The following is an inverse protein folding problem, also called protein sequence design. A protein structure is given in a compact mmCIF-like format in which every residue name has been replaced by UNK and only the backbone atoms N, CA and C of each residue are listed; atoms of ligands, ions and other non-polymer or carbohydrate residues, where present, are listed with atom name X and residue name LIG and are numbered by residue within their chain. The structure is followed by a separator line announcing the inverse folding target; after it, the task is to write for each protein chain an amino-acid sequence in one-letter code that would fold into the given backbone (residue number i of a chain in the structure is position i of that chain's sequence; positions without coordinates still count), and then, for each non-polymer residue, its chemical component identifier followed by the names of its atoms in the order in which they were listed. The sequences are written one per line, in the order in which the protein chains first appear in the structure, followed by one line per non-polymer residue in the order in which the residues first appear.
data_IF_519747612666
#
_entry.id   IF_519747612666
#
_cell.length_a   1.000
_cell.length_b   1.000
_cell.length_c   1.000
_cell.angle_alpha   90.00
_cell.angle_beta   90.00
_cell.angle_gamma   90.00
#
_symmetry.space_group_name_H-M   'P 1'
#
loop_
_entity.id
_entity.type
_entity.pdbx_description
1 polymer ?
#
# COMPACT_ATOMS: atom_id res chain seq x y z
N UNK A 1 -41.98 6.34 40.96
CA UNK A 1 -42.94 5.64 39.63
C UNK A 1 -41.67 5.46 38.92
N UNK A 2 -41.74 4.40 38.52
CA UNK A 2 -40.45 3.68 37.80
C UNK A 2 -41.13 3.69 36.52
N UNK A 3 -40.26 4.14 35.45
CA UNK A 3 -40.69 4.23 33.68
C UNK A 3 -40.57 2.54 33.22
N UNK A 4 -40.34 1.83 34.41
CA UNK A 4 -40.55 -0.11 33.86
C UNK A 4 -41.89 -0.25 34.07
N UNK A 5 -43.01 0.36 34.88
CA UNK A 5 -44.24 -0.34 34.57
C UNK A 5 -44.97 0.75 33.60
N UNK A 6 -44.41 1.57 32.53
CA UNK A 6 -45.04 2.14 31.42
C UNK A 6 -44.86 1.36 29.91
N UNK A 7 -44.18 0.31 30.22
CA UNK A 7 -43.88 -0.34 28.86
C UNK A 7 -44.30 -1.43 28.50
N UNK A 8 -45.26 -1.95 27.74
CA UNK A 8 -45.71 -3.65 27.12
C UNK A 8 -44.44 -4.43 27.33
N UNK A 9 -44.73 -5.58 28.38
CA UNK A 9 -43.47 -6.58 27.61
C UNK A 9 -43.25 -7.14 26.48
N UNK A 10 -41.47 -7.13 26.55
CA UNK A 10 -40.78 -7.89 25.24
C UNK A 10 -41.73 -8.86 24.26
N UNK A 11 -42.14 -9.14 23.40
CA UNK A 11 -42.95 -10.06 22.60
C UNK A 11 -41.45 -11.25 22.42
N UNK A 12 -40.46 -10.81 22.14
CA UNK A 12 -39.10 -12.13 22.17
C UNK A 12 -38.23 -12.57 22.91
N UNK A 13 -38.56 -13.61 23.07
CA UNK A 13 -37.86 -14.45 24.27
C UNK A 13 -36.20 -14.57 23.67
N UNK A 14 -35.88 -13.45 24.69
CA UNK A 14 -33.95 -13.32 24.28
C UNK A 14 -33.70 -14.79 25.35
N UNK A 15 -32.95 -15.40 24.25
CA UNK A 15 -32.12 -17.04 24.75
C UNK A 15 -30.79 -16.39 25.49
N UNK A 16 -31.15 -15.96 27.07
CA UNK A 16 -30.10 -16.16 27.99
C UNK A 16 -29.83 -17.57 28.84
N UNK A 17 -28.41 -17.89 28.13
CA UNK A 17 -28.46 -19.03 28.77
C UNK A 17 -27.93 -19.29 30.82
N UNK A 18 -27.89 -17.71 30.97
CA UNK A 18 -27.45 -17.49 32.30
C UNK A 18 -28.63 -17.27 32.77
N UNK A 19 -29.81 -17.17 32.10
CA UNK A 19 -31.09 -16.93 33.23
C UNK A 19 -32.00 -17.92 33.13
N UNK A 20 -32.19 -19.03 32.31
CA UNK A 20 -32.44 -20.54 32.34
C UNK A 20 -31.48 -21.19 33.52
N UNK A 21 -30.38 -20.61 34.24
CA UNK A 21 -29.76 -21.29 35.42
C UNK A 21 -30.63 -20.39 36.61
N UNK A 22 -31.00 -19.29 36.20
CA UNK A 22 -31.36 -18.22 37.77
C UNK A 22 -32.89 -19.07 37.87
N UNK A 23 -33.40 -19.62 36.69
CA UNK A 23 -34.91 -19.96 37.54
C UNK A 23 -35.01 -21.86 37.76
N UNK A 24 -33.97 -22.14 38.21
CA UNK A 24 -34.16 -23.50 38.43
C UNK A 24 -34.27 -23.61 39.80
N UNK A 25 -33.37 -22.05 40.58
CA UNK A 25 -32.89 -22.33 41.71
C UNK A 25 -34.35 -22.28 42.72
N UNK A 26 -34.84 -23.36 43.18
CA UNK A 26 -35.55 -23.76 44.31
C UNK A 26 -34.82 -23.09 45.24
N UNK A 27 -35.27 -22.59 46.70
CA UNK A 27 -34.66 -21.83 47.75
C UNK A 27 -34.50 -22.99 48.70
N UNK A 28 -33.28 -23.90 48.45
CA UNK A 28 -33.22 -25.13 49.25
C UNK A 28 -33.10 -24.52 50.86
N UNK A 29 -33.32 -24.94 51.87
CA UNK A 29 -33.32 -25.14 53.27
C UNK A 29 -31.29 -26.45 53.23
N UNK A 30 -30.60 -25.87 54.19
CA UNK A 30 -29.39 -26.93 53.90
C UNK A 30 -30.02 -27.73 54.71
N UNK A 31 -29.99 -28.97 53.40
CA UNK A 31 -30.18 -30.06 53.75
C UNK A 31 -29.35 -30.52 52.32
N UNK A 32 -28.13 -31.34 52.39
CA UNK A 32 -26.95 -32.29 52.05
C UNK A 32 -27.80 -33.21 50.87
N UNK A 33 -27.76 -32.58 49.62
CA UNK A 33 -28.25 -33.51 48.51
C UNK A 33 -27.23 -34.61 48.34
N UNK A 34 -27.07 -35.74 48.96
CA UNK A 34 -26.12 -36.55 48.47
C UNK A 34 -26.20 -37.17 46.91
N UNK A 35 -25.61 -36.34 45.47
CA UNK A 35 -25.77 -37.20 44.29
C UNK A 35 -25.68 -38.40 44.59
N UNK A 36 -26.40 -39.37 44.18
CA UNK A 36 -26.31 -40.96 43.61
C UNK A 36 -24.79 -41.26 43.06
N UNK A 37 -23.83 -41.00 43.76
CA UNK A 37 -22.38 -41.41 43.69
C UNK A 37 -22.26 -43.05 43.60
N UNK A 38 -21.63 -43.64 42.38
CA UNK A 38 -21.13 -45.08 41.81
C UNK A 38 -20.63 -45.76 43.38
N UNK A 39 -21.52 -46.63 43.61
CA UNK A 39 -20.80 -47.36 44.89
C UNK A 39 -19.16 -47.39 44.70
N UNK A 40 -18.38 -47.46 45.98
CA UNK A 40 -16.87 -47.62 45.81
C UNK A 40 -16.52 -49.10 45.21
N UNK A 41 -15.50 -49.35 45.10
CA UNK A 41 -14.87 -50.56 44.25
C UNK A 41 -14.93 -51.62 44.85
N UNK A 42 -15.17 -52.96 44.28
CA UNK A 42 -15.67 -54.01 44.93
C UNK A 42 -17.14 -54.24 44.87
N UNK A 43 -18.20 -52.83 45.73
CA UNK A 43 -19.59 -53.05 46.24
C UNK A 43 -20.30 -52.52 44.65
N UNK A 44 -19.85 -52.79 43.76
CA UNK A 44 -20.59 -52.89 42.31
C UNK A 44 -21.30 -53.60 41.98
N UNK A 45 -21.27 -55.06 42.76
CA UNK A 45 -21.77 -56.13 41.81
C UNK A 45 -23.18 -56.23 41.80
N UNK A 46 -24.23 -56.43 40.64
CA UNK A 46 -25.33 -56.25 40.59
C UNK A 46 -25.69 -55.14 39.93
N UNK A 47 -25.14 -53.88 40.24
CA UNK A 47 -25.32 -52.13 40.01
C UNK A 47 -24.97 -52.05 38.34
N UNK A 48 -25.53 -51.18 37.71
CA UNK A 48 -24.91 -50.49 36.13
C UNK A 48 -25.80 -49.73 36.26
N UNK A 49 -25.10 -48.62 35.41
CA UNK A 49 -25.11 -47.36 35.12
C UNK A 49 -25.87 -47.40 34.25
N UNK A 50 -27.43 -46.30 34.09
CA UNK A 50 -27.69 -46.35 33.18
C UNK A 50 -28.68 -44.50 32.52
N UNK A 51 -28.13 -43.87 33.90
CA UNK A 51 -27.71 -42.44 33.28
C UNK A 51 -26.19 -41.86 33.20
N UNK A 52 -26.61 -40.57 32.90
CA UNK A 52 -25.12 -39.63 32.99
C UNK A 52 -24.62 -39.69 34.53
N UNK A 53 -25.71 -38.96 35.27
CA UNK A 53 -25.45 -39.19 36.51
C UNK A 53 -25.04 -40.29 37.53
N UNK A 54 -25.15 -41.19 36.95
CA UNK A 54 -24.60 -42.62 37.97
C UNK A 54 -23.20 -42.53 37.84
N UNK A 55 -23.05 -41.97 36.81
CA UNK A 55 -21.31 -42.09 36.79
C UNK A 55 -20.63 -41.36 37.30
N UNK A 56 -21.44 -40.22 38.55
CA UNK A 56 -20.47 -39.08 39.20
C UNK A 56 -19.94 -37.96 38.82
N UNK A 57 -18.60 -38.32 39.06
CA UNK A 57 -17.23 -37.17 38.07
C UNK A 57 -17.38 -37.78 37.06
N UNK A 58 -17.60 -38.87 36.36
CA UNK A 58 -17.19 -39.58 34.89
C UNK A 58 -16.16 -40.78 35.30
N UNK A 59 -15.58 -41.40 34.62
CA UNK A 59 -15.13 -42.93 34.29
C UNK A 59 -16.08 -43.90 34.05
N UNK A 60 -15.88 -44.90 32.81
CA UNK A 60 -16.36 -46.10 32.73
C UNK A 60 -15.90 -47.25 33.72
N UNK A 61 -16.34 -48.05 34.30
CA UNK A 61 -16.58 -49.42 35.51
C UNK A 61 -16.54 -50.44 34.52
N UNK A 62 -15.07 -50.83 34.25
CA UNK A 62 -14.89 -52.33 33.70
C UNK A 62 -15.39 -53.50 34.12
N UNK A 63 -15.17 -53.40 35.89
CA UNK A 63 -16.42 -54.72 36.18
C UNK A 63 -17.32 -54.62 36.05
N UNK A 64 -17.88 -54.14 35.07
CA UNK A 64 -19.64 -54.04 34.78
C UNK A 64 -19.77 -54.56 33.27
N UNK A 65 -20.25 -55.60 32.63
CA UNK A 65 -19.70 -56.18 31.79
C UNK A 65 -21.04 -55.34 30.75
N UNK A 66 -21.15 -54.23 30.48
CA UNK A 66 -22.41 -53.17 29.44
C UNK A 66 -21.43 -52.15 28.96
N UNK A 67 -21.47 -51.65 27.92
CA UNK A 67 -21.48 -50.71 27.06
C UNK A 67 -21.80 -49.45 28.08
N UNK A 68 -20.76 -48.72 28.64
CA UNK A 68 -21.13 -47.81 29.50
C UNK A 68 -20.86 -46.49 28.28
N UNK A 69 -21.14 -45.30 28.49
CA UNK A 69 -21.03 -43.75 27.67
C UNK A 69 -21.17 -43.09 28.54
N UNK A 70 -19.81 -42.62 29.44
CA UNK A 70 -19.88 -41.68 29.99
C UNK A 70 -19.80 -40.02 29.57
N UNK A 71 -20.28 -39.36 29.67
CA UNK A 71 -20.43 -37.94 28.61
C UNK A 71 -20.81 -38.36 27.04
N UNK A 72 -21.39 -39.46 26.98
CA UNK A 72 -21.69 -39.84 25.90
C UNK A 72 -20.48 -40.12 24.69
N UNK A 73 -19.32 -40.85 25.32
CA UNK A 73 -18.34 -41.10 24.38
C UNK A 73 -18.49 -42.34 23.99
N UNK A 74 -18.22 -42.18 22.44
CA UNK A 74 -17.78 -44.09 22.04
C UNK A 74 -19.63 -44.59 21.36
N UNK A 75 -20.36 -43.26 21.84
CA UNK A 75 -22.19 -43.89 21.46
C UNK A 75 -21.99 -43.94 20.15
N UNK A 76 -22.15 -45.18 19.15
CA UNK A 76 -22.60 -44.83 17.96
C UNK A 76 -23.88 -44.59 17.76
N UNK A 77 -24.40 -43.68 16.77
CA UNK A 77 -25.72 -43.45 16.76
C UNK A 77 -26.15 -42.11 16.59
N UNK A 78 -25.50 -40.82 17.11
CA UNK A 78 -25.42 -39.81 17.18
C UNK A 78 -24.37 -39.03 16.16
N UNK A 79 -24.96 -38.70 14.74
CA UNK A 79 -24.44 -37.96 13.49
C UNK A 79 -22.97 -38.63 13.07
N UNK A 80 -22.97 -39.52 12.34
CA UNK A 80 -21.99 -40.12 12.37
C UNK A 80 -20.99 -39.60 10.98
N UNK A 81 -21.73 -38.70 10.33
CA UNK A 81 -20.83 -37.69 9.00
C UNK A 81 -21.33 -36.46 9.76
N UNK A 82 -20.70 -35.46 10.88
CA UNK A 82 -20.59 -34.21 10.87
C UNK A 82 -19.50 -33.51 9.98
N UNK A 83 -20.02 -31.99 9.05
CA UNK A 83 -19.13 -31.29 8.77
C UNK A 83 -18.43 -30.12 9.45
N UNK A 84 -18.31 -30.50 10.59
CA UNK A 84 -17.36 -29.54 11.78
C UNK A 84 -16.22 -30.10 12.31
N UNK A 85 -15.58 -29.30 12.29
CA UNK A 85 -13.76 -29.62 12.95
C UNK A 85 -13.97 -30.11 14.06
N UNK A 86 -13.42 -30.93 15.01
CA UNK A 86 -13.37 -31.30 16.04
C UNK A 86 -12.54 -30.04 17.24
N UNK A 87 -13.41 -30.16 18.50
CA UNK A 87 -12.84 -28.99 19.25
C UNK A 87 -11.48 -29.10 20.04
N UNK A 88 -11.10 -28.62 19.83
CA UNK A 88 -9.31 -28.84 20.69
C UNK A 88 -9.12 -28.14 21.55
N UNK A 89 -8.37 -28.69 22.32
CA UNK A 89 -8.07 -27.57 23.17
C UNK A 89 -6.06 -28.20 24.18
N UNK A 90 -6.03 -26.39 24.43
CA UNK A 90 -4.58 -26.87 24.61
C UNK A 90 -3.98 -27.23 26.10
N UNK A 91 -2.49 -27.18 26.06
CA UNK A 91 -2.50 -27.81 27.10
C UNK A 91 -2.98 -27.44 28.81
N UNK A 92 -3.39 -26.09 28.57
CA UNK A 92 -4.04 -25.56 29.82
C UNK A 92 -5.35 -25.81 29.75
N UNK A 93 -6.12 -26.39 29.01
CA UNK A 93 -7.73 -26.70 28.79
C UNK A 93 -8.37 -25.43 28.25
N UNK A 94 -7.77 -24.45 27.58
CA UNK A 94 -8.86 -23.72 26.80
C UNK A 94 -8.90 -24.12 25.47
N UNK A 95 -9.72 -23.68 24.79
CA UNK A 95 -10.61 -23.75 23.37
C UNK A 95 -9.76 -23.07 22.64
N UNK A 96 -8.78 -24.31 21.34
CA UNK A 96 -8.05 -23.50 20.69
C UNK A 96 -8.87 -23.19 19.02
N UNK A 97 -9.38 -21.78 19.31
CA UNK A 97 -10.02 -21.20 18.29
C UNK A 97 -9.22 -21.16 16.83
N UNK A 98 -7.67 -21.03 17.05
CA UNK A 98 -6.78 -20.98 16.50
C UNK A 98 -6.88 -21.54 15.16
N UNK A 99 -7.59 -23.05 15.43
CA UNK A 99 -7.46 -24.26 14.46
C UNK A 99 -8.34 -23.63 13.64
N UNK A 100 -9.31 -22.43 13.58
CA UNK A 100 -9.93 -21.70 12.33
C UNK A 100 -8.93 -21.38 11.46
N UNK A 101 -8.23 -20.74 12.08
CA UNK A 101 -7.35 -19.38 11.21
C UNK A 101 -6.20 -20.26 10.67
N UNK A 102 -5.99 -21.37 11.28
CA UNK A 102 -5.05 -22.68 10.42
C UNK A 102 -5.10 -23.38 9.59
N UNK A 103 -6.63 -23.00 9.51
CA UNK A 103 -7.25 -24.07 7.75
C UNK A 103 -6.49 -23.43 6.94
N UNK A 104 -6.18 -24.63 6.17
CA UNK A 104 -5.32 -24.85 4.69
C UNK A 104 -4.12 -24.35 5.42
N UNK A 105 -3.50 -24.08 6.28
CA UNK A 105 -1.93 -24.15 6.36
C UNK A 105 -0.98 -25.44 7.43
N UNK A 106 -0.32 -25.51 7.30
CA UNK A 106 0.39 -26.58 7.66
C UNK A 106 0.39 -26.25 9.34
N UNK A 107 0.50 -27.72 10.13
CA UNK A 107 0.73 -27.44 11.33
C UNK A 107 2.05 -26.36 12.05
N UNK A 108 3.16 -26.33 11.29
CA UNK A 108 4.10 -25.79 11.88
C UNK A 108 4.45 -24.41 11.59
N UNK A 109 3.46 -23.81 10.81
CA UNK A 109 3.20 -22.37 10.16
C UNK A 109 2.41 -21.94 11.60
N UNK A 110 3.51 -21.14 11.36
CA UNK A 110 3.07 -19.92 13.05
C UNK A 110 1.93 -18.86 12.36
N UNK A 111 1.05 -18.83 13.20
CA UNK A 111 -0.28 -17.89 13.03
C UNK A 111 -0.57 -16.94 14.59
N UNK A 112 -0.32 -15.83 14.28
CA UNK A 112 -0.69 -14.80 15.26
C UNK A 112 -2.19 -14.72 15.61
N UNK A 113 -3.10 -15.14 16.87
CA UNK A 113 -4.53 -15.22 16.98
C UNK A 113 -4.94 -14.63 18.16
N UNK A 114 -4.10 -14.96 18.96
CA UNK A 114 -4.13 -14.80 20.45
C UNK A 114 -4.18 -13.41 20.71
N UNK A 115 -4.82 -12.74 21.97
CA UNK A 115 -4.62 -11.62 22.30
C UNK A 115 -3.49 -11.32 23.39
N UNK A 116 -3.01 -12.43 23.77
CA UNK A 116 -1.09 -13.03 24.11
C UNK A 116 -0.28 -12.03 22.80
N UNK A 117 -0.89 -12.44 21.89
CA UNK A 117 0.46 -11.92 20.65
C UNK A 117 0.36 -10.73 20.66
N UNK A 118 -0.61 -10.05 21.24
CA UNK A 118 -0.46 -8.06 20.65
C UNK A 118 0.28 -7.35 21.87
N UNK A 119 0.04 -8.59 23.00
CA UNK A 119 0.43 -7.70 24.39
C UNK A 119 2.34 -7.61 23.73
N UNK A 120 2.70 -6.19 24.04
CA UNK A 120 4.65 -6.01 24.26
C UNK A 120 5.30 -6.95 24.78
N UNK A 121 6.13 -7.50 24.67
CA UNK A 121 6.90 -8.27 24.92
C UNK A 121 8.02 -7.20 26.16
N UNK A 122 8.28 -7.36 27.39
CA UNK A 122 9.19 -6.32 27.77
C UNK A 122 10.34 -6.62 27.85
N UNK A 123 11.65 -5.44 27.39
CA UNK A 123 12.67 -6.19 27.17
C UNK A 123 13.16 -5.49 28.97
N UNK A 124 13.65 -6.42 29.37
CA UNK A 124 14.39 -6.93 30.78
C UNK A 124 15.76 -5.88 30.79
N UNK A 125 16.00 -6.70 30.19
CA UNK A 125 18.13 -6.25 29.70
C UNK A 125 18.28 -6.07 28.51
N UNK A 126 19.37 -5.68 28.30
CA UNK A 126 20.25 -5.23 26.74
C UNK A 126 20.73 -6.83 26.40
N UNK A 127 21.36 -7.14 27.14
CA UNK A 127 21.91 -8.63 26.94
C UNK A 127 21.25 -9.83 26.93
N UNK A 128 20.00 -9.99 26.62
CA UNK A 128 18.95 -10.95 26.19
C UNK A 128 19.33 -11.62 25.64
N UNK A 129 19.56 -13.70 25.73
CA UNK A 129 20.14 -14.72 25.16
C UNK A 129 19.14 -14.75 23.79
N UNK A 130 18.05 -14.52 23.81
CA UNK A 130 16.78 -14.71 23.14
C UNK A 130 16.57 -13.82 21.85
N UNK A 131 17.25 -12.58 22.06
CA UNK A 131 17.54 -11.35 21.19
C UNK A 131 18.71 -11.63 20.34
N UNK A 132 19.51 -12.58 20.99
CA UNK A 132 21.25 -12.44 20.00
C UNK A 132 20.56 -13.09 18.94
N UNK A 133 21.27 -12.59 17.53
CA UNK A 133 21.46 -13.72 16.43
C UNK A 133 22.15 -14.50 16.05
N UNK A 134 21.38 -15.73 15.33
CA UNK A 134 22.06 -17.52 15.38
C UNK A 134 23.48 -17.60 15.63
N UNK A 135 24.12 -18.18 15.89
CA UNK A 135 25.49 -18.12 16.16
C UNK A 135 26.28 -17.94 14.67
N UNK A 136 27.52 -17.84 14.28
CA UNK A 136 27.91 -17.20 13.11
C UNK A 136 28.51 -19.01 12.11
N UNK A 137 28.30 -20.08 12.97
CA UNK A 137 28.00 -21.55 12.24
C UNK A 137 27.11 -21.48 11.86
N UNK A 138 25.50 -21.45 12.11
CA UNK A 138 24.57 -21.52 11.92
C UNK A 138 24.47 -20.47 10.95
N UNK A 139 24.96 -19.47 10.75
CA UNK A 139 24.66 -18.30 10.06
C UNK A 139 25.09 -19.06 8.41
N UNK A 140 26.27 -19.77 8.59
CA UNK A 140 27.32 -20.24 7.81
C UNK A 140 26.34 -21.64 6.93
N UNK A 141 26.30 -22.69 8.02
CA UNK A 141 25.40 -23.40 7.12
C UNK A 141 23.82 -23.50 6.53
N UNK A 142 23.21 -22.22 7.24
CA UNK A 142 21.90 -21.82 6.74
C UNK A 142 22.40 -21.17 5.73
N UNK A 143 23.40 -20.69 5.28
CA UNK A 143 23.92 -19.60 4.00
C UNK A 143 24.37 -20.67 2.87
N UNK A 144 24.77 -21.75 3.24
CA UNK A 144 25.35 -23.07 2.36
C UNK A 144 24.26 -23.81 1.77
N UNK A 145 23.37 -23.84 2.97
CA UNK A 145 22.04 -24.60 2.23
C UNK A 145 21.08 -23.51 1.37
N UNK A 146 20.93 -22.29 1.66
CA UNK A 146 20.35 -22.01 0.97
C UNK A 146 21.11 -21.77 -0.60
N UNK A 147 21.91 -21.07 -0.65
CA UNK A 147 23.00 -20.84 -1.99
C UNK A 147 22.79 -22.35 -2.69
N UNK A 148 22.67 -23.58 -2.11
CA UNK A 148 22.49 -24.80 -3.04
C UNK A 148 21.73 -25.18 -3.33
N UNK A 149 20.33 -24.49 -2.59
CA UNK A 149 18.64 -24.07 -3.22
C UNK A 149 18.38 -23.29 -4.19
N UNK A 150 19.38 -22.54 -4.37
CA UNK A 150 19.13 -21.00 -4.84
C UNK A 150 19.41 -21.89 -6.33
N UNK A 151 21.22 -21.91 -6.71
CA UNK A 151 21.83 -22.46 -7.17
C UNK A 151 21.18 -23.79 -8.25
N UNK A 152 20.57 -24.77 -7.51
CA UNK A 152 19.41 -26.06 -8.33
C UNK A 152 18.38 -25.09 -9.39
N UNK A 153 17.35 -24.13 -8.42
CA UNK A 153 16.56 -23.57 -8.96
C UNK A 153 17.09 -22.67 -10.28
N UNK A 154 18.20 -21.97 -9.93
CA UNK A 154 18.88 -21.05 -11.70
C UNK A 154 19.20 -21.83 -12.30
N UNK A 155 19.99 -23.05 -11.91
CA UNK A 155 20.57 -23.80 -12.93
C UNK A 155 19.27 -24.47 -13.45
N UNK A 156 18.04 -25.20 -13.19
CA UNK A 156 17.31 -25.02 -14.05
C UNK A 156 16.43 -24.50 -15.50
N UNK A 157 16.90 -22.73 -14.57
CA UNK A 157 16.11 -21.73 -15.47
C UNK A 157 16.60 -21.84 -16.48
N UNK A 158 18.44 -21.20 -15.96
CA UNK A 158 19.65 -21.18 -17.38
C UNK A 158 19.52 -22.29 -18.40
N UNK A 159 19.33 -23.50 -17.86
CA UNK A 159 19.61 -24.93 -19.00
C UNK A 159 17.73 -24.56 -19.57
N UNK A 160 16.83 -23.75 -19.09
CA UNK A 160 15.54 -23.76 -19.79
C UNK A 160 16.31 -22.76 -20.89
N UNK A 161 16.96 -21.81 -20.74
CA UNK A 161 17.16 -20.40 -21.53
C UNK A 161 18.41 -20.89 -22.45
N UNK A 162 19.55 -21.49 -22.43
CA UNK A 162 20.45 -21.94 -23.38
C UNK A 162 19.97 -22.11 -24.80
N UNK A 163 20.15 -21.29 -25.56
CA UNK A 163 20.00 -22.31 -27.30
C UNK A 163 20.11 -23.15 -27.78
N UNK A 164 21.60 -23.49 -27.69
CA UNK A 164 21.94 -25.16 -27.77
C UNK A 164 21.75 -25.98 -26.57
N UNK A 165 20.74 -26.87 -26.44
CA UNK A 165 20.66 -28.46 -25.73
C UNK A 165 21.81 -29.21 -26.29
N UNK A 166 22.94 -29.58 -25.59
CA UNK A 166 23.92 -30.78 -25.71
C UNK A 166 22.79 -31.74 -25.36
N UNK A 167 22.84 -33.01 -26.37
CA UNK A 167 21.92 -34.02 -26.04
C UNK A 167 21.90 -34.85 -24.03
N UNK A 168 21.14 -34.58 -23.74
CA UNK A 168 21.26 -35.30 -22.04
C UNK A 168 21.60 -36.74 -22.17
N UNK A 169 22.61 -37.10 -21.61
CA UNK A 169 22.85 -38.29 -21.28
C UNK A 169 22.16 -38.99 -20.85
N UNK A 170 21.37 -40.32 -21.11
CA UNK A 170 20.45 -40.84 -19.94
C UNK A 170 20.63 -41.27 -18.81
N UNK A 171 20.65 -40.87 -17.77
CA UNK A 171 21.20 -41.29 -16.20
C UNK A 171 20.96 -42.89 -16.23
N UNK A 172 21.83 -43.63 -14.99
CA UNK A 172 21.81 -44.78 -14.65
C UNK A 172 20.54 -45.33 -14.38
N UNK A 173 20.67 -46.83 -14.31
CA UNK A 173 19.16 -47.42 -13.84
C UNK A 173 18.77 -47.06 -12.58
N UNK A 174 18.09 -46.95 -11.85
CA UNK A 174 17.78 -47.06 -10.42
C UNK A 174 16.46 -48.01 -9.94
N UNK A 175 17.56 -48.46 -8.93
CA UNK A 175 16.03 -49.44 -8.29
C UNK A 175 15.09 -49.41 -6.90
N UNK A 176 13.80 -49.15 -6.76
CA UNK A 176 13.40 -48.62 -5.81
C UNK A 176 12.30 -49.51 -5.00
N UNK A 177 13.02 -50.20 -3.87
CA UNK A 177 11.82 -51.30 -3.44
C UNK A 177 10.56 -50.35 -3.20
N UNK A 178 9.53 -50.97 -3.60
CA UNK A 178 7.94 -50.54 -2.89
C UNK A 178 6.69 -51.17 -2.20
N UNK A 179 6.63 -50.73 -1.34
CA UNK A 179 5.65 -51.41 0.06
C UNK A 179 4.00 -51.30 -0.92
N UNK A 180 3.27 -52.16 -1.30
CA UNK A 180 2.31 -51.96 -1.83
C UNK A 180 1.23 -51.43 -0.25
N UNK A 181 0.35 -50.58 -0.28
CA UNK A 181 -0.53 -50.42 0.38
C UNK A 181 -1.71 -51.20 0.33
N UNK A 182 -1.91 -51.78 -0.60
CA UNK A 182 -3.38 -52.99 -1.01
C UNK A 182 -2.09 -54.01 -0.35
N UNK A 183 -2.39 -54.81 0.57
CA UNK A 183 -1.96 -55.91 0.73
C UNK A 183 -3.27 -57.13 0.88
N UNK A 184 -2.61 -58.38 0.00
CA UNK A 184 -3.62 -59.25 -0.03
C UNK A 184 -2.33 -60.96 -0.86
N UNK A 185 -3.06 -62.10 -0.57
CA UNK A 185 -2.23 -63.47 -0.92
C UNK A 185 -2.29 -63.07 -2.74
N UNK A 186 -3.97 -62.50 -3.24
CA UNK A 186 -4.03 -62.43 -4.43
C UNK A 186 -3.07 -61.40 -4.99
N UNK A 187 -2.60 -60.44 -4.61
CA UNK A 187 -2.22 -59.28 -5.20
C UNK A 187 -0.73 -59.98 -5.34
N UNK A 188 0.31 -58.98 -5.95
CA UNK A 188 1.59 -58.96 -6.12
C UNK A 188 2.03 -60.46 -5.92
N UNK A 189 1.28 -61.82 -6.41
CA UNK A 189 1.94 -62.84 -6.53
C UNK A 189 1.99 -63.39 -4.81
N UNK A 190 1.81 -62.72 -3.96
CA UNK A 190 1.95 -63.33 -2.41
C UNK A 190 2.77 -62.29 -2.45
N UNK A 191 3.87 -62.18 -2.54
CA UNK A 191 4.87 -60.92 -2.09
C UNK A 191 4.94 -59.61 -1.37
N UNK A 192 5.30 -58.84 -0.63
CA UNK A 192 4.79 -58.09 0.35
C UNK A 192 5.23 -56.71 -0.17
N UNK A 193 6.53 -57.22 -1.36
CA UNK A 193 7.20 -56.17 -1.53
C UNK A 193 7.51 -56.23 -3.43
N UNK A 194 7.81 -55.10 -4.12
CA UNK A 194 8.43 -55.68 -4.85
C UNK A 194 9.91 -54.26 -5.62
N UNK A 195 10.33 -55.09 -6.16
CA UNK A 195 11.84 -54.15 -6.66
C UNK A 195 11.48 -53.62 -8.32
N UNK A 196 11.24 -52.06 -7.99
CA UNK A 196 11.36 -51.34 -9.84
C UNK A 196 12.40 -51.46 -9.97
N UNK A 197 12.92 -51.59 -11.53
CA UNK A 197 13.96 -51.00 -12.15
C UNK A 197 13.16 -49.23 -13.29
N UNK A 198 13.42 -48.53 -12.27
CA UNK A 198 13.32 -47.26 -13.43
C UNK A 198 14.64 -46.59 -13.79
N UNK A 199 14.21 -46.65 -15.24
CA UNK A 199 14.97 -45.99 -16.35
C UNK A 199 14.85 -44.83 -17.35
N UNK A 200 15.30 -43.62 -17.00
CA UNK A 200 14.70 -42.67 -17.82
C UNK A 200 14.55 -42.62 -19.45
N UNK A 201 13.61 -42.72 -20.19
CA UNK A 201 13.24 -42.61 -20.95
C UNK A 201 14.44 -41.31 -22.03
N UNK A 202 14.66 -41.97 -22.96
CA UNK A 202 15.88 -41.19 -23.94
C UNK A 202 14.84 -40.15 -24.81
N UNK A 203 15.12 -38.85 -24.39
CA UNK A 203 14.57 -38.10 -25.09
C UNK A 203 14.97 -37.29 -26.62
N UNK A 204 14.08 -37.15 -27.44
CA UNK A 204 14.51 -37.02 -28.74
C UNK A 204 15.22 -35.66 -28.94
N UNK A 205 16.65 -34.84 -29.23
CA UNK A 205 17.23 -33.77 -29.28
C UNK A 205 16.29 -32.80 -30.41
N UNK A 206 15.43 -33.48 -31.15
CA UNK A 206 15.05 -32.60 -32.31
C UNK A 206 13.40 -32.55 -32.23
N UNK A 207 13.05 -33.24 -30.79
CA UNK A 207 11.44 -33.62 -30.88
C UNK A 207 10.77 -31.72 -30.03
N UNK A 208 10.18 -31.45 -31.01
CA UNK A 208 9.46 -30.08 -30.36
C UNK A 208 9.06 -30.15 -29.32
N UNK A 209 8.42 -29.24 -28.47
CA UNK A 209 7.76 -29.03 -27.27
C UNK A 209 5.93 -30.11 -27.38
N UNK A 210 5.80 -30.73 -26.89
CA UNK A 210 4.44 -31.70 -27.06
C UNK A 210 3.19 -30.89 -26.71
N UNK A 211 3.52 -30.01 -26.20
CA UNK A 211 2.27 -29.54 -25.27
C UNK A 211 1.88 -28.03 -25.60
N UNK A 212 0.62 -27.81 -25.78
CA UNK A 212 0.23 -25.92 -25.64
C UNK A 212 0.62 -25.42 -24.18
N UNK A 213 1.92 -24.70 -23.85
CA UNK A 213 1.91 -23.64 -22.20
C UNK A 213 0.83 -22.58 -22.21
N UNK A 214 0.75 -22.00 -23.25
CA UNK A 214 -0.24 -20.73 -23.56
C UNK A 214 -1.64 -20.58 -23.20
N UNK A 215 -1.90 -21.55 -22.05
CA UNK A 215 -3.17 -21.74 -21.37
C UNK A 215 -3.37 -20.81 -20.18
N UNK A 216 -3.83 -19.71 -20.12
CA UNK A 216 -4.22 -18.94 -19.58
C UNK A 216 -5.21 -18.84 -18.37
N UNK A 217 -4.68 -19.04 -16.88
CA UNK A 217 -5.25 -19.85 -15.92
C UNK A 217 -5.70 -18.55 -15.06
N UNK A 218 -6.73 -18.38 -13.99
CA UNK A 218 -7.64 -17.53 -12.81
C UNK A 218 -6.08 -17.64 -12.08
N UNK A 219 -5.91 -16.50 -11.55
CA UNK A 219 -4.76 -16.19 -10.12
C UNK A 219 -5.52 -17.88 -8.98
N UNK A 220 -4.86 -18.68 -8.64
CA UNK A 220 -6.00 -19.45 -8.07
C UNK A 220 -6.26 -18.45 -6.69
N UNK A 221 -7.39 -19.05 -5.59
CA UNK A 221 -7.16 -18.56 -3.97
C UNK A 221 -5.80 -18.26 -3.44
N UNK A 222 -5.60 -16.92 -2.62
CA UNK A 222 -4.75 -16.73 -1.65
C UNK A 222 -4.65 -17.90 -0.51
N UNK A 223 -3.49 -18.02 0.19
CA UNK A 223 -3.61 -18.54 1.18
C UNK A 223 -4.31 -18.07 1.90
N UNK A 224 -5.22 -18.53 3.17
CA UNK A 224 -6.45 -18.37 4.10
C UNK A 224 -5.63 -17.22 4.86
N UNK A 225 -6.75 -15.77 4.73
CA UNK A 225 -6.04 -15.20 5.68
C UNK A 225 -6.17 -14.76 6.63
N UNK A 226 -5.02 -14.09 6.81
CA UNK A 226 -4.42 -14.20 8.47
C UNK A 226 -4.71 -13.21 9.73
N UNK A 227 -5.42 -13.89 10.61
CA UNK A 227 -5.72 -12.88 11.77
C UNK A 227 -5.56 -11.40 11.96
N UNK A 228 -6.17 -10.64 11.30
CA UNK A 228 -5.87 -8.99 11.98
C UNK A 228 -5.65 -8.76 13.55
N UNK A 229 -4.62 -8.47 13.72
CA UNK A 229 -3.73 -8.14 14.88
C UNK A 229 -4.15 -6.90 14.97
N UNK A 230 -5.09 -5.90 14.78
CA UNK A 230 -5.08 -3.93 15.56
C UNK A 230 -5.64 -3.79 16.55
N UNK A 231 -4.56 -2.50 16.90
CA UNK A 231 -5.47 -2.04 18.44
C UNK A 231 -6.71 -1.85 18.47
N UNK A 232 -7.51 -1.75 19.01
CA UNK A 232 -9.21 -1.01 19.51
C UNK A 232 -9.11 -0.10 18.36
N UNK A 233 -10.21 0.17 17.42
CA UNK A 233 -10.69 1.23 16.90
C UNK A 233 -10.68 2.42 17.29
N UNK A 234 -10.48 3.37 16.93
CA UNK A 234 -10.39 4.87 17.83
C UNK A 234 -11.50 5.10 17.15
N UNK A 235 -12.12 5.85 17.59
CA UNK A 235 -13.91 6.40 17.76
C UNK A 235 -13.40 7.79 16.99
N UNK A 236 -13.84 7.45 15.65
CA UNK A 236 -13.43 8.87 14.27
C UNK A 236 -14.37 9.86 15.24
N UNK A 237 -14.11 11.43 15.17
CA UNK A 237 -15.70 12.18 15.42
C UNK A 237 -15.96 12.88 14.02
N UNK A 238 -17.07 13.24 14.08
CA UNK A 238 -17.85 13.62 12.69
C UNK A 238 -17.06 14.74 12.50
N UNK A 239 -16.56 15.64 13.17
CA UNK A 239 -15.89 17.19 12.78
C UNK A 239 -14.43 16.23 11.86
N UNK A 240 -13.52 15.27 12.31
CA UNK A 240 -12.60 14.46 11.63
C UNK A 240 -13.15 14.26 10.21
N UNK A 241 -14.07 13.32 10.12
CA UNK A 241 -14.58 12.71 9.22
C UNK A 241 -15.02 14.09 7.90
N UNK A 242 -15.61 15.48 8.13
CA UNK A 242 -15.57 15.88 7.64
C UNK A 242 -15.03 16.89 7.31
N UNK A 243 -13.68 16.92 7.66
CA UNK A 243 -12.02 17.16 7.51
C UNK A 243 -11.63 16.62 6.50
N UNK A 244 -11.44 15.17 6.37
CA UNK A 244 -11.44 14.53 5.38
C UNK A 244 -12.46 14.39 4.52
N UNK A 245 -13.00 14.55 4.14
CA UNK A 245 -13.82 15.44 3.06
C UNK A 245 -13.21 15.56 1.86
N UNK A 246 -12.75 14.63 0.64
CA UNK A 246 -12.07 15.27 -0.11
C UNK A 246 -12.93 15.74 -1.34
N UNK A 247 -12.94 17.01 -1.32
CA UNK A 247 -13.95 17.28 -2.62
C UNK A 247 -13.99 17.05 -4.12
N UNK A 248 -14.53 16.37 -5.06
CA UNK A 248 -14.60 16.07 -6.47
C UNK A 248 -14.14 17.04 -6.94
N UNK A 249 -12.96 16.07 -7.87
CA UNK A 249 -12.04 16.89 -8.99
C UNK A 249 -12.70 17.30 -10.45
N UNK A 250 -13.11 18.53 -10.33
CA UNK A 250 -13.20 19.29 -11.76
C UNK A 250 -12.43 19.65 -12.92
N UNK A 251 -12.00 19.10 -13.27
CA UNK A 251 -10.53 19.28 -14.04
C UNK A 251 -11.53 20.10 -15.30
N UNK A 252 -10.28 21.26 -15.87
CA UNK A 252 -10.67 22.39 -16.93
C UNK A 252 -9.99 21.19 -18.43
N UNK A 253 -9.68 20.31 -18.33
CA UNK A 253 -9.11 19.76 -19.47
C UNK A 253 -9.59 18.60 -19.95
N UNK A 254 -10.15 17.37 -19.01
CA UNK A 254 -10.64 16.28 -18.91
C UNK A 254 -12.30 16.46 -18.31
N UNK A 255 -13.25 15.24 -19.01
CA UNK A 255 -14.49 14.80 -18.44
C UNK A 255 -14.94 13.91 -19.10
N UNK A 256 -14.24 12.58 -18.87
CA UNK A 256 -14.64 11.17 -19.36
C UNK A 256 -15.70 10.79 -19.68
N UNK A 257 -16.75 11.25 -18.51
CA UNK A 257 -18.08 11.09 -18.36
C UNK A 257 -19.04 11.99 -19.23
N UNK A 258 -18.18 13.10 -19.91
CA UNK A 258 -19.31 14.27 -20.54
C UNK A 258 -20.15 14.66 -19.63
N UNK A 259 -19.77 14.85 -18.72
CA UNK A 259 -20.68 15.68 -17.24
C UNK A 259 -21.48 17.10 -17.62
N UNK A 260 -22.42 17.48 -17.81
CA UNK A 260 -22.62 19.07 -17.84
C UNK A 260 -22.51 19.45 -16.34
N UNK A 261 -21.49 20.61 -16.72
CA UNK A 261 -21.24 20.84 -15.32
C UNK A 261 -21.37 22.07 -15.22
N UNK A 262 -22.30 22.90 -14.33
CA UNK A 262 -22.34 24.66 -14.06
C UNK A 262 -20.96 24.89 -13.85
N UNK A 263 -20.94 26.69 -14.30
CA UNK A 263 -19.87 27.28 -14.57
C UNK A 263 -19.29 27.73 -13.26
N UNK A 264 -20.19 27.81 -12.10
CA UNK A 264 -19.43 28.18 -10.90
C UNK A 264 -19.18 26.55 -10.07
N UNK A 265 -19.14 25.90 -10.37
CA UNK A 265 -18.37 24.33 -9.78
C UNK A 265 -17.26 24.11 -11.20
N UNK A 266 -17.17 24.65 -12.18
CA UNK A 266 -15.99 24.63 -13.06
C UNK A 266 -15.07 25.24 -13.06
N UNK A 267 -15.22 26.78 -12.50
CA UNK A 267 -13.90 27.62 -11.81
C UNK A 267 -13.68 27.82 -10.35
N UNK A 268 -15.09 26.68 -9.83
CA UNK A 268 -14.60 27.03 -8.02
C UNK A 268 -13.12 26.29 -7.51
N UNK A 269 -12.52 25.41 -8.22
CA UNK A 269 -11.30 25.00 -8.02
C UNK A 269 -10.70 26.02 -8.72
N UNK A 270 -10.50 26.49 -9.08
CA UNK A 270 -9.19 28.02 -9.85
C UNK A 270 -8.91 28.73 -8.81
N UNK A 271 -7.67 28.80 -8.16
CA UNK A 271 -7.47 29.87 -7.52
C UNK A 271 -6.51 31.11 -7.93
N UNK A 272 -7.00 31.30 -9.48
CA UNK A 272 -7.28 32.59 -9.76
C UNK A 272 -7.74 33.71 -9.12
N UNK A 273 -9.29 33.25 -8.54
CA UNK A 273 -9.59 34.32 -7.86
C UNK A 273 -8.74 34.65 -6.14
N UNK A 274 -7.94 34.12 -5.60
CA UNK A 274 -7.51 34.11 -4.44
C UNK A 274 -5.67 35.00 -4.77
N UNK A 275 -5.53 34.93 -6.26
CA UNK A 275 -4.06 35.75 -6.22
C UNK A 275 -4.69 36.87 -6.70
N UNK A 276 -4.16 37.88 -5.15
CA UNK A 276 -3.94 38.91 -5.59
C UNK A 276 -2.85 39.66 -6.42
N UNK A 277 -2.82 40.42 -7.45
CA UNK A 277 -1.81 41.30 -8.51
C UNK A 277 -1.54 41.83 -7.28
N UNK A 278 0.22 42.38 -6.87
CA UNK A 278 0.50 43.30 -6.22
C UNK A 278 1.27 44.36 -7.58
N UNK A 279 1.18 45.59 -7.53
CA UNK A 279 2.25 46.31 -8.39
C UNK A 279 3.15 47.13 -7.56
N UNK A 280 4.22 47.50 -7.95
CA UNK A 280 5.48 47.76 -6.67
C UNK A 280 5.37 49.05 -7.41
N UNK A 281 5.21 50.35 -6.66
CA UNK A 281 5.81 51.68 -6.51
C UNK A 281 6.83 51.93 -7.45
N UNK A 282 8.03 51.03 -7.57
CA UNK A 282 8.95 51.73 -8.23
C UNK A 282 8.66 51.25 -10.03
N UNK A 283 7.54 50.92 -10.21
CA UNK A 283 6.72 51.27 -12.17
C UNK A 283 6.24 52.82 -11.93
N UNK A 284 5.33 53.43 -11.12
CA UNK A 284 5.24 54.28 -10.73
C UNK A 284 6.79 55.77 -11.63
N UNK A 285 7.64 55.12 -10.04
CA UNK A 285 8.67 56.19 -10.07
C UNK A 285 9.70 56.12 -11.35
N UNK A 286 9.76 54.79 -12.01
CA UNK A 286 10.21 55.08 -13.47
C UNK A 286 9.57 55.57 -14.33
N UNK A 287 8.09 55.40 -14.30
CA UNK A 287 7.51 56.19 -15.48
C UNK A 287 7.44 57.66 -15.51
N UNK A 288 7.68 58.05 -14.12
CA UNK A 288 7.53 59.40 -13.70
C UNK A 288 9.30 60.11 -14.32
N UNK A 289 10.09 59.36 -14.13
CA UNK A 289 11.71 59.60 -14.21
C UNK A 289 11.42 59.50 -15.85
N UNK A 290 11.39 58.33 -16.54
CA UNK A 290 11.25 58.35 -18.21
C UNK A 290 10.68 59.64 -18.51
N UNK A 291 9.44 60.01 -18.17
CA UNK A 291 8.49 61.70 -18.17
C UNK A 291 9.67 62.46 -18.17
N UNK A 292 10.17 62.75 -17.27
CA UNK A 292 10.67 63.94 -16.92
C UNK A 292 12.04 64.14 -17.96
N UNK A 293 12.77 62.27 -18.15
CA UNK A 293 13.14 62.78 -18.87
C UNK A 293 13.66 62.64 -20.72
N UNK A 294 12.06 62.67 -20.59
CA UNK A 294 12.05 62.57 -22.35
C UNK A 294 11.71 64.21 -22.52
N UNK A 295 10.52 64.66 -21.60
CA UNK A 295 10.75 65.88 -21.92
C UNK A 295 12.16 67.33 -21.63
N UNK A 296 12.73 66.78 -20.61
CA UNK A 296 14.42 67.37 -20.31
C UNK A 296 15.21 66.89 -21.91
N UNK A 297 14.83 66.32 -22.75
CA UNK A 297 15.49 65.45 -23.61
C UNK A 297 15.06 66.65 -24.92
N UNK A 298 13.70 66.60 -24.84
CA UNK A 298 13.12 67.85 -26.03
C UNK A 298 13.46 69.10 -25.89
N UNK A 299 13.88 69.68 -24.42
CA UNK A 299 14.04 71.01 -24.09
C UNK A 299 15.38 71.16 -24.51
N UNK A 300 16.60 70.00 -24.43
CA UNK A 300 17.68 69.92 -24.99
C UNK A 300 17.73 69.79 -26.11
N UNK A 301 16.79 69.37 -26.97
CA UNK A 301 17.02 69.45 -28.30
C UNK A 301 16.53 70.57 -29.38
N UNK A 302 15.22 70.88 -28.39
CA UNK A 302 14.54 72.70 -28.94
C UNK A 302 15.64 73.36 -28.32
N UNK A 303 16.41 73.76 -27.74
CA UNK A 303 17.44 74.85 -27.60
C UNK A 303 19.12 74.57 -28.50
N UNK A 304 19.06 73.56 -28.55
CA UNK A 304 20.16 73.07 -29.61
C UNK A 304 19.68 73.18 -30.98
N UNK A 305 18.56 73.36 -31.31
CA UNK A 305 18.37 73.49 -32.62
C UNK A 305 18.33 75.18 -32.93
N UNK A 306 17.90 75.85 -31.63
CA UNK A 306 17.78 77.13 -31.78
C UNK A 306 19.00 77.92 -32.13
N UNK A 307 20.32 77.16 -31.09
CA UNK A 307 21.20 77.93 -31.20
C UNK A 307 22.06 77.67 -32.35
N UNK A 308 22.15 76.21 -32.95
CA UNK A 308 22.24 76.30 -34.46
C UNK A 308 21.79 77.02 -35.35
N UNK A 309 20.43 77.74 -35.23
CA UNK A 309 20.09 78.33 -36.26
C UNK A 309 20.05 80.36 -35.58
N UNK A 310 20.85 80.50 -34.73
CA UNK A 310 21.48 81.54 -34.27
C UNK A 310 22.70 81.89 -34.55
N UNK A 311 23.74 80.63 -34.63
CA UNK A 311 24.58 80.64 -35.37
C UNK A 311 25.13 80.63 -36.65
N UNK A 312 23.87 79.76 -37.74
CA UNK A 312 23.67 80.01 -38.90
C UNK A 312 22.93 81.30 -39.46
N UNK A 313 22.58 81.83 -38.53
CA UNK A 313 22.16 83.03 -38.90
C UNK A 313 23.58 84.55 -38.64
N UNK A 314 23.93 84.27 -37.57
CA UNK A 314 25.34 84.76 -37.23
C UNK A 314 26.71 85.01 -38.77
N UNK A 315 26.48 83.45 -39.15
CA UNK A 315 27.25 82.86 -40.32
C UNK A 315 26.88 83.39 -41.60
N UNK A 316 25.29 84.13 -41.61
CA UNK A 316 24.83 84.20 -42.73
C UNK A 316 25.41 85.97 -42.51
N UNK A 317 25.00 86.58 -41.79
CA UNK A 317 25.26 87.86 -41.37
C UNK A 317 26.55 88.45 -41.61
N UNK A 318 27.75 87.64 -41.25
CA UNK A 318 29.03 87.84 -41.30
C UNK A 318 29.30 87.47 -42.85
N UNK A 319 28.71 86.66 -43.91
CA UNK A 319 28.86 86.34 -45.23
C UNK A 319 28.35 87.85 -45.70
N UNK A 320 26.87 88.42 -45.64
CA UNK A 320 26.53 89.47 -45.91
C UNK A 320 27.83 90.55 -45.86
N UNK A 321 28.28 90.88 -44.59
CA UNK A 321 29.17 91.93 -44.05
C UNK A 321 30.59 91.93 -45.23
N UNK A 322 30.89 90.47 -45.37
CA UNK A 322 31.96 90.07 -46.04
C UNK A 322 31.86 90.39 -47.25
N UNK A 323 30.55 89.96 -47.73
CA UNK A 323 30.37 90.38 -49.33
C UNK A 323 30.42 92.28 -49.56
N UNK A 324 29.48 92.61 -48.14
CA UNK A 324 29.47 94.77 -48.50
C UNK A 324 30.80 94.67 -48.58
N UNK A 325 31.36 94.08 -47.70
CA UNK A 325 33.58 94.62 -47.64
C UNK A 325 34.26 94.54 -49.00
N UNK A 326 33.51 93.34 -49.60
CA UNK A 326 34.11 93.23 -51.11
C UNK A 326 33.56 94.14 -51.87
N UNK A 327 32.06 94.42 -52.10
CA UNK A 327 31.59 95.25 -53.41
C UNK A 327 32.12 96.40 -52.90
N UNK A 328 32.33 97.01 -51.51
CA UNK A 328 32.68 98.19 -50.96
C UNK A 328 34.81 98.61 -51.80
N UNK A 329 35.49 97.52 -51.46
CA UNK A 329 36.69 97.36 -52.13
C UNK A 329 36.82 97.27 -53.81
N UNK A 330 35.32 96.82 -54.05
CA UNK A 330 35.53 96.69 -55.80
C UNK A 330 35.00 98.64 -56.15
N UNK A 331 34.52 98.94 -55.54
CA UNK A 331 33.71 100.55 -55.70
C UNK A 331 35.30 101.19 -55.69
N UNK A 332 36.22 101.03 -54.62
CA UNK A 332 36.65 101.97 -55.23
C UNK A 332 38.22 101.84 -55.50
N UNK A 333 38.25 100.22 -56.12
CA UNK A 333 38.81 100.04 -57.27
C UNK A 333 39.02 100.58 -58.73
N UNK A 334 37.12 100.94 -58.76
CA UNK A 334 36.67 101.39 -59.98
C UNK A 334 36.51 103.40 -59.58
N UNK A 335 36.86 103.98 -59.15
CA UNK A 335 37.13 104.97 -58.33
C UNK A 335 38.74 105.63 -58.69
N UNK A 336 39.52 104.58 -58.36
CA UNK A 336 41.09 105.15 -58.87
C UNK A 336 41.34 104.88 -60.13
N UNK A 337 40.15 105.27 -61.24
CA UNK A 337 40.22 105.20 -62.67
C UNK A 337 39.95 106.38 -63.01
N UNK A 338 39.54 107.57 -62.42
CA UNK A 338 38.80 108.53 -62.83
C UNK A 338 39.11 109.62 -62.38
N UNK A 339 40.16 110.17 -62.77
CA UNK A 339 40.98 111.33 -61.88
C UNK A 339 42.41 111.78 -62.80
N UNK A 340 42.59 111.39 -64.14
CA UNK A 340 43.42 112.12 -65.19
C UNK A 340 42.34 112.25 -66.49
N UNK A 341 42.01 113.15 -66.71
CA UNK A 341 41.56 113.98 -68.02
C UNK A 341 40.49 115.14 -67.60
N UNK A 342 40.96 116.53 -67.94
CA UNK A 342 40.34 117.36 -67.86
C UNK A 342 40.43 118.37 -67.06
N UNK A 343 41.69 119.07 -66.54
CA UNK A 343 41.41 120.78 -66.40
C UNK A 343 43.07 120.86 -66.09
N UNK A 344 44.11 121.68 -66.78
CA UNK A 344 44.25 122.56 -67.86
C UNK A 344 44.31 123.80 -68.07
N UNK A 345 45.89 124.23 -68.17
CA UNK A 345 46.47 126.18 -68.97
C UNK A 345 47.39 126.29 -67.96
N UNK A 346 48.03 126.73 -68.86
CA UNK A 346 48.90 128.10 -69.27
C UNK A 346 50.48 128.55 -68.56
N UNK A 347 51.28 128.43 -68.82
CA UNK A 347 52.58 129.36 -69.76
C UNK A 347 53.49 129.17 -70.60
N UNK A 348 53.20 130.62 -71.15
CA UNK A 348 54.40 131.13 -72.35
C UNK A 348 55.20 129.69 -73.54
#
# INVERSE_FOLDING_TARGET
MSLTSLLPAPTQPVWDRDEERAKIRIPSSSLVVASPTAPPYGQRRGWVPRTLEDFGDGGAFPEIPVAQHPLNMGREGKESTSNSLAVQLDAQGKIKYDVLARQGHSKDKIIYSKLSDLLPAEVVAEDDPSLERPTEDEVQETTEKTRLALERLTHTKIAAAMPVRCAEKAGPAQYIRYTPSQQGAAFNSGAKQRVIRMVEAQKDPIEPPKFKINKKIPRGPPSPPAPVMHSPTRKVTVKEQKEWKIPPCISNWKNAKGYTIPLDKRLAADGRGLQQVHINENFAKLAEALYIADRKAREAVEMRAQLEKKLAQKEKEKKEEHLRQLAQKAREERAGIRTQAAAGGLHL
#
